data_IF_310318212584
#
_entry.id   IF_310318212584
#
_cell.length_a   1.000
_cell.length_b   1.000
_cell.length_c   1.000
_cell.angle_alpha   90.00
_cell.angle_beta   90.00
_cell.angle_gamma   90.00
#
_symmetry.space_group_name_H-M   'P 1'
#
loop_
_entity.id
_entity.type
_entity.pdbx_description
1 polymer ?
#
# COMPACT_ATOMS: atom_id res chain seq x y z
N UNK A 1 18.05 -16.10 5.07
CA UNK A 1 16.65 -14.58 4.85
C UNK A 1 17.00 -14.99 3.15
N UNK A 2 16.33 -15.36 2.48
CA UNK A 2 16.06 -15.58 1.15
C UNK A 2 16.63 -13.52 0.31
N UNK A 3 17.26 -13.34 0.22
CA UNK A 3 17.47 -11.90 -0.18
C UNK A 3 17.29 -11.76 -1.88
N UNK A 4 17.14 -12.66 -2.62
CA UNK A 4 16.76 -12.63 -3.67
C UNK A 4 14.89 -12.50 -3.44
N UNK A 5 14.07 -13.12 -2.95
CA UNK A 5 12.76 -12.92 -2.82
C UNK A 5 12.25 -11.42 -1.72
N UNK A 6 13.15 -11.02 -1.14
CA UNK A 6 12.96 -10.07 -0.73
C UNK A 6 12.68 -9.08 -1.97
N UNK A 7 14.12 -8.69 -2.24
CA UNK A 7 14.08 -8.06 -3.21
C UNK A 7 13.33 -7.84 -4.09
N UNK A 8 12.67 -8.82 -4.49
CA UNK A 8 11.59 -9.09 -5.85
C UNK A 8 10.20 -8.62 -5.40
N UNK A 9 9.63 -8.68 -3.64
CA UNK A 9 8.81 -8.48 -2.58
C UNK A 9 9.03 -6.64 -2.71
N UNK A 10 10.09 -6.04 -1.94
CA UNK A 10 10.41 -4.84 -1.57
C UNK A 10 10.52 -3.56 -3.29
N UNK A 11 10.28 -4.26 -4.23
CA UNK A 11 10.35 -3.43 -5.53
C UNK A 11 8.74 -3.69 -6.10
N UNK A 12 8.45 -4.49 -5.88
CA UNK A 12 6.84 -4.61 -6.19
C UNK A 12 6.14 -3.60 -5.21
N UNK A 13 6.46 -3.68 -4.07
CA UNK A 13 5.69 -3.05 -3.16
C UNK A 13 5.80 -1.39 -2.99
N UNK A 14 7.02 -0.95 -3.57
CA UNK A 14 7.38 0.69 -3.98
C UNK A 14 6.93 0.63 -5.81
N UNK A 15 7.07 0.08 -6.88
CA UNK A 15 6.22 0.39 -7.59
C UNK A 15 4.85 0.35 -7.32
N UNK A 16 3.92 -0.72 -6.76
CA UNK A 16 2.18 -0.60 -6.42
C UNK A 16 2.11 0.46 -5.53
N UNK A 17 2.92 0.50 -4.48
CA UNK A 17 3.05 1.46 -3.51
C UNK A 17 2.78 3.07 -3.48
N UNK A 18 3.80 3.26 -4.37
CA UNK A 18 3.41 4.88 -5.14
C UNK A 18 2.53 5.05 -6.08
N UNK A 19 1.66 3.97 -6.73
CA UNK A 19 0.47 4.20 -7.36
C UNK A 19 -0.68 4.26 -6.49
N UNK A 20 -0.71 3.27 -5.95
CA UNK A 20 -2.01 3.16 -5.15
C UNK A 20 -1.97 4.45 -3.92
N UNK A 21 -0.97 4.93 -3.65
CA UNK A 21 -0.66 6.60 -2.29
C UNK A 21 -1.40 7.40 -3.81
N UNK A 22 -0.94 7.50 -4.52
CA UNK A 22 -0.88 8.56 -5.74
C UNK A 22 -2.66 8.50 -5.76
N UNK A 23 -2.98 7.54 -6.03
CA UNK A 23 -4.48 7.38 -6.73
C UNK A 23 -5.20 7.54 -5.70
N UNK A 24 -4.99 7.21 -4.06
CA UNK A 24 -5.95 7.69 -3.36
C UNK A 24 -5.80 9.10 -2.94
N UNK A 25 -4.58 9.54 -2.81
CA UNK A 25 -4.49 11.47 -2.41
C UNK A 25 -4.90 12.23 -3.65
N UNK A 26 -4.85 12.22 -4.70
CA UNK A 26 -5.38 12.54 -5.64
C UNK A 26 -6.94 12.33 -6.07
N UNK A 27 -7.48 11.26 -5.62
CA UNK A 27 -8.86 11.14 -5.01
C UNK A 27 -9.26 11.52 -4.22
N UNK A 28 -8.96 12.06 -3.07
CA UNK A 28 -9.31 12.27 -1.58
C UNK A 28 -9.23 14.22 -2.30
N UNK A 29 -8.41 14.56 -2.45
CA UNK A 29 -8.65 15.63 -3.28
C UNK A 29 -9.43 16.24 -4.05
N UNK A 30 -9.65 15.26 -5.10
CA UNK A 30 -10.72 15.48 -6.33
C UNK A 30 -12.28 15.25 -5.72
N UNK A 31 -12.25 14.06 -4.95
CA UNK A 31 -13.85 14.33 -4.31
C UNK A 31 -14.00 15.85 -2.66
N UNK A 32 -13.00 15.96 -2.65
CA UNK A 32 -13.44 17.16 -1.78
C UNK A 32 -13.71 19.01 -2.74
N UNK A 33 -12.82 19.12 -3.95
CA UNK A 33 -13.21 19.95 -4.38
C UNK A 33 -14.30 19.65 -5.03
N UNK A 34 -15.04 18.94 -5.55
CA UNK A 34 -15.91 18.32 -6.17
C UNK A 34 -17.44 18.60 -5.41
N UNK A 35 -17.77 18.50 -3.86
CA UNK A 35 -18.52 18.97 -2.98
C UNK A 35 -18.23 20.39 -2.31
N UNK A 36 -17.22 21.01 -2.95
CA UNK A 36 -16.88 22.10 -2.06
C UNK A 36 -16.68 21.90 -0.53
N UNK A 37 -16.07 21.46 0.11
CA UNK A 37 -16.12 20.58 1.80
C UNK A 37 -15.03 21.44 2.44
N UNK A 38 -14.64 22.45 1.47
CA UNK A 38 -12.95 23.11 2.16
C UNK A 38 -12.34 22.12 2.39
N UNK A 39 -11.06 23.12 3.03
CA UNK A 39 -9.32 22.28 2.88
C UNK A 39 -9.69 21.31 4.47
N UNK A 40 -10.49 21.83 5.12
CA UNK A 40 -10.28 20.92 6.82
C UNK A 40 -10.91 19.39 6.63
N UNK A 41 -11.97 19.66 5.64
CA UNK A 41 -12.67 18.38 5.22
C UNK A 41 -11.85 17.07 4.05
N UNK A 42 -11.19 18.27 2.93
CA UNK A 42 -10.34 17.69 2.55
C UNK A 42 -9.04 17.24 2.42
N UNK A 43 -8.34 17.70 3.73
CA UNK A 43 -7.43 17.17 4.50
C UNK A 43 -7.76 15.67 5.09
N UNK A 44 -8.90 15.57 5.57
CA UNK A 44 -9.58 14.56 6.59
C UNK A 44 -10.07 13.23 5.30
N UNK A 45 -10.07 13.86 4.35
CA UNK A 45 -10.40 12.80 3.14
C UNK A 45 -9.33 12.19 3.02
N UNK A 46 -8.20 12.88 2.35
CA UNK A 46 -6.68 11.96 1.94
C UNK A 46 -6.80 11.46 3.06
N UNK A 47 -6.64 11.59 4.06
CA UNK A 47 -5.56 10.94 5.11
C UNK A 47 -6.22 9.34 5.35
N UNK A 48 -7.84 10.08 5.23
CA UNK A 48 -8.65 8.22 5.21
C UNK A 48 -8.41 7.48 4.16
N UNK A 49 -8.53 8.25 2.83
CA UNK A 49 -8.04 7.22 1.51
C UNK A 49 -6.72 6.75 1.89
N UNK A 50 -5.81 7.64 2.20
CA UNK A 50 -4.33 7.30 2.18
C UNK A 50 -4.14 5.84 3.46
N UNK A 51 -5.17 6.02 4.13
CA UNK A 51 -5.24 5.05 5.49
C UNK A 51 -5.84 3.39 4.66
N UNK A 52 -6.63 3.57 3.88
CA UNK A 52 -7.24 2.38 3.15
C UNK A 52 -6.41 2.14 2.15
N UNK A 53 -5.76 2.81 0.96
CA UNK A 53 -4.40 2.80 0.63
C UNK A 53 -3.05 1.68 1.13
N UNK A 54 -2.79 2.40 2.71
CA UNK A 54 -2.07 1.71 3.42
C UNK A 54 -2.63 0.13 4.33
N UNK A 55 -4.24 0.21 4.14
CA UNK A 55 -4.41 -0.89 4.59
C UNK A 55 -4.49 -2.39 3.42
N UNK A 56 -4.94 -1.96 1.75
CA UNK A 56 -4.41 -2.62 0.66
C UNK A 56 -2.51 -2.88 0.50
N UNK A 57 -1.56 -2.15 0.75
CA UNK A 57 -0.54 -2.59 0.94
C UNK A 57 -0.09 -3.37 1.87
N UNK A 58 -1.23 -3.43 2.96
CA UNK A 58 -0.46 -4.15 4.16
C UNK A 58 -1.77 -6.03 3.63
N UNK A 59 -2.50 -6.12 3.23
CA UNK A 59 -2.66 -6.93 2.23
C UNK A 59 -1.95 -7.91 1.16
N UNK A 60 -1.61 -6.69 0.29
CA UNK A 60 -0.64 -7.10 -0.74
C UNK A 60 1.14 -7.49 -0.08
N UNK A 61 0.97 -7.47 0.71
CA UNK A 61 2.42 -8.02 1.64
C UNK A 61 2.38 -9.04 2.04
N UNK A 62 0.75 -8.91 2.70
CA UNK A 62 0.74 -10.72 3.55
C UNK A 62 0.35 -11.68 2.26
N UNK A 63 0.08 -11.36 1.07
CA UNK A 63 -0.08 -12.36 0.01
C UNK A 63 1.18 -12.27 -0.72
N UNK A 64 2.61 -11.50 -1.10
CA UNK A 64 3.70 -11.63 -1.50
C UNK A 64 4.36 -12.87 -0.09
N UNK A 65 4.42 -12.44 0.73
CA UNK A 65 5.60 -13.20 1.72
C UNK A 65 4.96 -14.54 1.69
N UNK A 66 3.61 -14.82 2.03
CA UNK A 66 3.13 -16.26 1.41
C UNK A 66 3.14 -16.84 0.13
N UNK A 67 3.20 -16.70 -0.30
CA UNK A 67 3.39 -16.80 -1.91
C UNK A 67 5.12 -17.28 -2.22
N UNK A 68 6.20 -15.85 -1.73
CA UNK A 68 6.87 -15.89 -1.83
C UNK A 68 8.06 -16.27 -0.86
N UNK A 69 8.28 -17.01 0.31
CA UNK A 69 8.83 -17.05 1.79
C UNK A 69 10.16 -15.87 1.65
N UNK A 70 10.07 -15.15 2.71
CA UNK A 70 11.08 -14.62 2.68
C UNK A 70 12.48 -15.02 3.53
N UNK A 71 11.86 -16.10 4.60
CA UNK A 71 12.75 -17.23 5.72
C UNK A 71 12.11 -18.19 4.52
N UNK A 72 13.45 -19.04 4.66
CA UNK A 72 13.73 -20.31 4.44
C UNK A 72 13.03 -21.08 5.68
N UNK A 73 11.57 -22.00 5.86
CA UNK A 73 11.90 -22.84 7.21
C UNK A 73 12.86 -23.91 6.95
N UNK A 74 13.89 -24.58 7.91
CA UNK A 74 14.45 -25.61 7.99
C UNK A 74 13.21 -26.37 8.25
N UNK A 75 13.30 -27.25 7.41
CA UNK A 75 12.52 -28.45 7.52
C UNK A 75 13.24 -29.36 8.01
N UNK A 76 13.10 -29.48 9.35
CA UNK A 76 13.72 -30.97 10.39
C UNK A 76 13.02 -32.10 9.67
N UNK A 77 13.95 -32.66 8.99
CA UNK A 77 13.42 -34.00 8.24
C UNK A 77 12.95 -35.12 9.33
#
# INVERSE_FOLDING_TARGET
MNGRNAITIVSMMVLVGTEVFAVAIAAGWALAGLFDLGDRVGHVLMGVFSLFAAWIMLQLWRRATSIEPIRTRATSR
#
